data_IF_832735738848
#
_entry.id   IF_832735738848
#
_cell.length_a   1.000
_cell.length_b   1.000
_cell.length_c   1.000
_cell.angle_alpha   90.00
_cell.angle_beta   90.00
_cell.angle_gamma   90.00
#
_symmetry.space_group_name_H-M   'P 1'
#
loop_
_entity.id
_entity.type
_entity.pdbx_description
1 polymer ?
#
# COMPACT_ATOMS: atom_id res chain seq x y z
N UNK A 1 -5.17 -4.84 -23.25
CA UNK A 1 -4.60 -4.58 -22.15
C UNK A 1 -5.34 -3.55 -21.49
N UNK A 2 -6.08 -3.45 -20.56
CA UNK A 2 -6.95 -2.28 -19.42
C UNK A 2 -5.81 -1.24 -19.08
N UNK A 3 -5.82 -0.18 -19.37
CA UNK A 3 -5.63 1.54 -18.91
C UNK A 3 -6.57 2.26 -18.05
N UNK A 4 -6.72 2.63 -16.95
CA UNK A 4 -6.81 3.66 -16.45
C UNK A 4 -5.60 4.49 -15.83
N UNK A 5 -6.37 5.57 -15.84
CA UNK A 5 -5.61 6.89 -15.28
C UNK A 5 -6.96 7.43 -14.53
N UNK A 6 -6.82 8.00 -13.85
CA UNK A 6 -7.59 8.12 -12.43
C UNK A 6 -7.29 9.74 -11.84
N UNK A 7 -7.39 10.60 -11.65
CA UNK A 7 -7.35 11.85 -10.50
C UNK A 7 -7.94 12.21 -9.62
N UNK A 8 -7.77 12.40 -8.47
CA UNK A 8 -8.65 12.29 -7.54
C UNK A 8 -8.24 13.58 -6.39
N UNK A 9 -8.96 14.40 -6.11
CA UNK A 9 -9.18 15.36 -5.46
C UNK A 9 -8.70 15.13 -4.28
N UNK A 10 -7.49 15.76 -3.24
CA UNK A 10 -7.15 15.31 -1.67
C UNK A 10 -6.94 16.69 -1.24
N UNK A 11 -7.62 16.83 -0.18
CA UNK A 11 -7.58 17.51 1.01
C UNK A 11 -6.43 18.17 1.76
N UNK A 12 -5.03 19.17 1.07
CA UNK A 12 -4.13 19.02 1.98
C UNK A 12 -4.46 19.13 3.43
N UNK A 13 -3.22 17.80 3.36
CA UNK A 13 -3.09 17.18 5.15
C UNK A 13 -1.64 18.14 5.72
N UNK A 14 -1.82 18.96 6.72
CA UNK A 14 -0.73 19.50 7.45
C UNK A 14 0.76 18.54 7.69
N UNK A 15 1.82 18.95 6.74
CA UNK A 15 2.93 18.13 6.83
C UNK A 15 3.22 18.00 8.43
N UNK A 16 3.09 18.50 9.56
CA UNK A 16 3.51 17.91 10.45
C UNK A 16 2.80 16.65 10.94
N UNK A 17 1.76 15.87 10.31
CA UNK A 17 1.53 14.81 10.67
C UNK A 17 1.83 13.79 9.81
N UNK A 18 3.04 13.92 8.61
CA UNK A 18 3.64 13.24 7.58
C UNK A 18 4.51 12.03 8.13
N UNK A 19 4.39 10.78 7.78
CA UNK A 19 5.89 10.13 8.19
C UNK A 19 7.11 10.68 7.70
N UNK A 20 7.52 11.21 9.11
CA UNK A 20 8.78 11.87 9.30
C UNK A 20 9.30 11.17 10.08
N UNK A 21 10.72 10.35 9.78
CA UNK A 21 12.18 9.75 10.57
C UNK A 21 13.25 10.80 10.34
N UNK A 22 13.89 9.99 11.45
CA UNK A 22 15.51 10.70 10.95
C UNK A 22 16.13 10.21 9.87
N UNK A 23 15.74 9.03 9.40
CA UNK A 23 15.80 8.07 7.57
C UNK A 23 15.14 8.90 6.84
N UNK A 24 13.49 9.24 7.11
CA UNK A 24 12.54 9.07 6.06
C UNK A 24 12.22 10.67 6.38
N UNK A 25 12.84 11.80 5.20
CA UNK A 25 12.10 13.29 5.40
C UNK A 25 11.79 13.70 4.16
N UNK A 26 10.66 13.35 3.38
CA UNK A 26 10.25 13.29 1.82
C UNK A 26 8.91 13.86 2.03
N UNK A 27 9.10 15.04 1.06
CA UNK A 27 7.51 15.38 0.69
C UNK A 27 6.81 14.75 -0.24
N UNK A 28 5.26 14.79 0.12
CA UNK A 28 4.19 13.75 -1.44
C UNK A 28 4.87 14.12 -2.46
N UNK A 29 5.14 15.51 -2.99
CA UNK A 29 5.64 15.40 -4.22
C UNK A 29 6.80 14.81 -5.00
N UNK A 30 7.82 13.91 -3.93
CA UNK A 30 8.65 13.27 -4.18
C UNK A 30 8.25 11.76 -4.22
N UNK A 31 7.52 11.19 -3.94
CA UNK A 31 6.88 10.09 -3.83
C UNK A 31 6.04 9.11 -4.97
N UNK A 32 6.37 7.81 -5.08
CA UNK A 32 5.50 7.04 -6.19
C UNK A 32 4.71 6.25 -4.63
N UNK A 33 3.58 6.21 -4.40
CA UNK A 33 2.86 5.18 -4.20
C UNK A 33 2.54 3.95 -4.77
N UNK A 34 3.04 2.56 -4.34
CA UNK A 34 3.02 1.48 -5.22
C UNK A 34 2.82 0.01 -5.03
N UNK A 35 1.79 -0.50 -5.69
CA UNK A 35 0.88 -1.82 -5.83
C UNK A 35 1.19 -3.27 -6.60
N UNK A 36 1.28 -3.88 -6.39
CA UNK A 36 0.96 -4.89 -7.68
C UNK A 36 -0.29 -6.01 -7.08
N UNK A 37 -1.12 -6.24 -7.82
CA UNK A 37 -1.51 -7.51 -8.00
C UNK A 37 -0.74 -8.74 -8.73
N UNK A 38 -0.71 -9.72 -8.26
CA UNK A 38 0.08 -10.72 -9.24
C UNK A 38 -0.17 -12.11 -9.00
N UNK A 39 0.39 -13.16 -9.84
CA UNK A 39 0.18 -14.58 -10.03
C UNK A 39 1.06 -15.51 -9.59
N UNK A 40 1.48 -16.28 -8.58
CA UNK A 40 2.35 -16.69 -8.05
C UNK A 40 2.17 -18.35 -8.71
N UNK A 41 3.10 -19.24 -9.05
CA UNK A 41 2.58 -20.42 -8.81
C UNK A 41 4.13 -21.41 -9.19
N UNK A 42 4.70 -21.70 -7.29
CA UNK A 42 6.31 -21.78 -7.64
C UNK A 42 7.01 -20.79 -7.67
N UNK A 43 7.08 -19.87 -9.02
CA UNK A 43 7.47 -18.83 -9.21
C UNK A 43 6.66 -18.10 -9.56
N UNK A 44 7.25 -16.82 -9.52
CA UNK A 44 6.15 -15.21 -10.53
C UNK A 44 5.69 -15.76 -11.77
N UNK A 45 4.41 -15.78 -12.28
CA UNK A 45 3.78 -16.08 -13.65
C UNK A 45 3.61 -14.70 -14.40
N UNK A 46 2.92 -13.80 -13.65
CA UNK A 46 2.67 -12.75 -14.01
C UNK A 46 2.40 -11.19 -12.83
N UNK A 47 2.32 -10.10 -13.61
CA UNK A 47 1.96 -9.01 -13.08
C UNK A 47 0.48 -8.64 -13.38
N UNK A 48 -0.60 -9.32 -12.93
CA UNK A 48 -2.11 -9.04 -13.26
C UNK A 48 -2.97 -7.71 -13.50
N UNK A 49 -2.24 -6.88 -12.13
CA UNK A 49 -2.14 -5.56 -12.22
C UNK A 49 -1.19 -4.80 -11.46
N UNK A 50 -0.58 -3.66 -12.35
CA UNK A 50 0.27 -2.38 -12.05
C UNK A 50 -0.85 -1.17 -11.30
N UNK A 51 -0.16 -1.36 -10.07
CA UNK A 51 -1.04 0.28 -9.47
C UNK A 51 0.46 0.81 -9.25
N UNK A 52 0.18 2.52 -8.97
CA UNK A 52 0.86 3.17 -8.34
C UNK A 52 0.15 4.66 -8.73
N UNK A 53 0.07 5.63 -7.83
CA UNK A 53 0.08 7.25 -7.44
C UNK A 53 0.93 7.87 -7.49
N UNK A 54 0.75 9.00 -7.80
CA UNK A 54 1.46 10.51 -7.32
C UNK A 54 1.11 11.74 -6.80
N UNK A 55 1.50 11.96 -5.66
CA UNK A 55 0.73 14.10 -5.48
C UNK A 55 1.45 14.55 -6.27
N UNK A 56 0.64 15.86 -6.83
CA UNK A 56 0.61 16.88 -7.70
C UNK A 56 -0.77 17.30 -7.45
N UNK A 57 -0.07 19.17 -6.97
CA UNK A 57 -0.82 20.05 -6.66
C UNK A 57 -2.68 19.55 -5.89
N UNK A 58 -2.81 18.89 -4.93
CA UNK A 58 -3.37 18.70 -3.92
C UNK A 58 -4.31 17.12 -5.21
N UNK A 59 -3.99 17.03 -5.92
CA UNK A 59 -4.65 15.88 -6.73
C UNK A 59 -3.34 14.38 -6.44
N UNK A 60 -4.02 13.40 -6.51
CA UNK A 60 -3.46 11.89 -6.65
C UNK A 60 -3.79 11.35 -8.04
N UNK A 61 -2.17 11.74 -8.70
CA UNK A 61 -2.90 10.89 -10.07
C UNK A 61 -2.90 9.70 -10.14
N UNK A 62 -3.42 8.71 -10.38
CA UNK A 62 -3.68 7.16 -10.46
C UNK A 62 -3.29 6.33 -11.46
N UNK A 63 -2.53 5.01 -12.21
CA UNK A 63 -1.89 5.02 -13.36
C UNK A 63 -2.49 3.35 -12.90
N UNK A 64 -2.85 2.62 -13.59
CA UNK A 64 -3.10 1.33 -13.53
C UNK A 64 -2.85 0.76 -14.70
N UNK A 65 -2.43 -0.11 -15.35
CA UNK A 65 -2.57 -0.94 -15.98
C UNK A 65 -2.51 -2.47 -15.75
N UNK A 66 -3.70 -3.41 -15.96
CA UNK A 66 -4.12 -4.89 -16.07
C UNK A 66 -4.24 -5.33 -17.27
N UNK A 67 -3.65 -6.90 -17.11
CA UNK A 67 -3.30 -7.22 -18.43
C UNK A 67 -4.54 -8.50 -18.50
N UNK A 68 -5.36 -8.48 -19.82
CA UNK A 68 -6.52 -8.97 -20.72
C UNK A 68 -6.15 -10.51 -20.95
N UNK A 69 -4.85 -10.88 -21.22
CA UNK A 69 -4.75 -12.16 -21.64
C UNK A 69 -2.90 -12.66 -21.43
N UNK A 70 -2.47 -13.85 -21.68
CA UNK A 70 -0.78 -14.43 -21.39
C UNK A 70 -0.05 -13.17 -22.33
N UNK A 71 -0.32 -12.89 -23.66
CA UNK A 71 0.46 -12.12 -25.03
C UNK A 71 0.93 -10.93 -23.88
N UNK A 72 0.29 -10.00 -22.91
CA UNK A 72 0.57 -8.73 -22.14
C UNK A 72 1.11 -8.87 -21.00
N UNK A 73 2.13 -10.21 -20.74
CA UNK A 73 2.86 -10.37 -19.43
C UNK A 73 4.00 -9.76 -19.93
N UNK A 74 4.57 -9.40 -21.27
CA UNK A 74 5.42 -8.99 -21.37
C UNK A 74 5.68 -7.33 -21.61
N UNK A 75 3.92 -6.87 -22.17
CA UNK A 75 3.87 -5.53 -22.52
C UNK A 75 4.17 -4.55 -20.88
N UNK A 76 3.14 -5.30 -19.94
CA UNK A 76 3.27 -4.81 -18.43
C UNK A 76 4.09 -4.34 -17.51
N UNK A 77 5.33 -5.30 -18.33
CA UNK A 77 6.53 -4.77 -17.29
C UNK A 77 7.54 -3.83 -18.47
N UNK A 78 7.11 -3.81 -19.56
CA UNK A 78 7.84 -2.64 -20.22
C UNK A 78 6.41 -1.21 -19.81
N UNK A 79 5.83 -0.89 -19.52
CA UNK A 79 4.55 0.25 -19.06
C UNK A 79 5.12 -0.08 -17.68
N UNK A 80 5.61 -0.79 -16.75
CA UNK A 80 6.12 -0.58 -15.47
C UNK A 80 7.47 0.27 -15.22
N UNK A 81 8.38 0.10 -16.21
CA UNK A 81 9.53 0.32 -16.24
C UNK A 81 9.74 1.90 -16.89
N UNK A 82 8.95 2.06 -17.73
CA UNK A 82 8.50 3.50 -18.37
C UNK A 82 7.79 4.20 -17.68
N UNK A 83 7.31 3.81 -16.71
CA UNK A 83 6.33 4.44 -15.91
C UNK A 83 7.04 4.81 -14.93
N UNK A 84 7.96 4.13 -14.05
CA UNK A 84 9.02 4.80 -13.26
C UNK A 84 10.53 5.19 -13.92
N UNK A 85 10.76 4.95 -14.75
CA UNK A 85 11.80 6.11 -15.63
C UNK A 85 11.13 7.40 -15.93
N UNK A 86 9.90 7.65 -16.37
CA UNK A 86 9.42 8.80 -16.41
C UNK A 86 9.02 9.63 -15.41
N UNK A 87 8.58 8.98 -13.98
CA UNK A 87 8.31 9.44 -12.81
C UNK A 87 9.70 10.15 -11.75
N UNK A 88 10.89 9.02 -11.96
CA UNK A 88 12.59 9.72 -12.03
C UNK A 88 12.34 10.91 -12.47
N UNK A 89 11.99 11.07 -13.71
CA UNK A 89 12.81 12.24 -14.53
C UNK A 89 11.86 13.53 -13.92
N UNK A 90 10.82 12.78 -13.11
CA UNK A 90 9.63 13.73 -12.71
C UNK A 90 10.29 14.71 -11.49
N UNK A 91 11.37 14.09 -11.40
CA UNK A 91 12.29 14.60 -9.70
C UNK A 91 11.49 13.43 -8.52
N UNK A 92 11.27 12.65 -8.68
CA UNK A 92 10.66 11.30 -7.59
C UNK A 92 11.80 10.81 -7.36
N UNK A 93 12.07 10.58 -6.02
CA UNK A 93 13.11 9.83 -5.40
C UNK A 93 12.92 8.78 -4.21
N UNK A 94 11.39 8.31 -3.76
CA UNK A 94 11.31 7.27 -3.40
C UNK A 94 10.36 6.87 -3.45
N UNK A 95 10.11 5.10 -3.56
CA UNK A 95 9.15 4.58 -3.55
C UNK A 95 8.04 4.05 -1.95
N UNK A 96 6.83 4.34 -2.02
CA UNK A 96 6.64 3.89 -0.40
C UNK A 96 5.41 2.90 -1.03
N UNK A 97 5.65 1.56 0.05
CA UNK A 97 5.49 0.34 -0.19
C UNK A 97 4.24 0.02 1.03
N UNK A 98 3.66 -1.08 0.76
CA UNK A 98 3.52 -1.74 2.31
C UNK A 98 3.71 -2.87 2.11
N UNK A 99 4.89 -3.97 2.61
CA UNK A 99 5.23 -5.37 2.99
C UNK A 99 5.68 -5.59 0.99
N UNK A 100 6.37 -4.35 0.50
CA UNK A 100 6.78 -4.43 -0.79
C UNK A 100 7.72 -5.27 -1.01
N UNK A 101 8.31 -5.99 0.08
CA UNK A 101 9.47 -6.90 -0.46
C UNK A 101 8.77 -8.29 -1.51
N UNK A 102 7.20 -8.52 -1.53
CA UNK A 102 6.74 -9.52 -1.88
C UNK A 102 6.76 -8.53 -3.60
N UNK A 103 6.37 -7.57 -3.38
CA UNK A 103 6.42 -6.93 -5.15
C UNK A 103 7.38 -7.20 -5.38
N UNK A 104 8.41 -6.57 -4.97
CA UNK A 104 10.00 -6.05 -5.60
C UNK A 104 10.45 -7.19 -6.13
N UNK A 105 9.99 -8.71 -5.01
CA UNK A 105 10.24 -9.92 -5.93
C UNK A 105 10.03 -10.42 -6.94
N UNK A 106 8.30 -10.02 -7.26
CA UNK A 106 7.62 -10.45 -7.87
C UNK A 106 8.26 -9.72 -9.54
N UNK A 107 8.61 -8.44 -9.48
CA UNK A 107 8.32 -7.53 -10.69
C UNK A 107 10.04 -7.87 -11.03
N UNK A 108 11.47 -7.68 -9.82
CA UNK A 108 12.32 -8.33 -10.54
C UNK A 108 12.60 -9.66 -11.02
N UNK A 109 11.79 -10.60 -10.27
CA UNK A 109 11.86 -11.61 -11.25
C UNK A 109 11.73 -11.85 -12.27
N UNK A 110 10.58 -11.07 -12.98
CA UNK A 110 9.86 -11.04 -14.11
C UNK A 110 10.98 -10.09 -15.09
N UNK A 111 11.23 -9.12 -14.84
CA UNK A 111 12.11 -8.35 -15.34
C UNK A 111 13.27 -9.57 -15.70
N UNK A 112 14.13 -9.89 -15.10
CA UNK A 112 15.12 -10.65 -15.01
C UNK A 112 14.81 -12.35 -15.84
N UNK A 113 13.90 -12.72 -15.73
CA UNK A 113 13.08 -13.55 -16.71
C UNK A 113 13.12 -12.97 -18.26
N UNK A 114 12.19 -11.93 -18.22
CA UNK A 114 11.83 -10.85 -19.87
C UNK A 114 13.45 -10.68 -20.33
N UNK A 115 14.68 -10.29 -19.80
CA UNK A 115 15.63 -9.74 -19.90
C UNK A 115 15.32 -7.97 -19.95
N UNK A 116 14.75 -7.85 -18.99
CA UNK A 116 14.49 -6.11 -18.80
C UNK A 116 15.48 -5.41 -17.54
N UNK A 117 16.29 -4.47 -18.45
CA UNK A 117 16.96 -3.65 -17.42
C UNK A 117 16.54 -2.77 -16.52
N UNK A 118 16.39 -2.93 -15.27
CA UNK A 118 16.08 -1.95 -14.09
C UNK A 118 16.09 -2.29 -12.75
N UNK A 119 16.77 -1.41 -11.75
CA UNK A 119 17.47 -1.91 -10.74
C UNK A 119 16.56 -0.21 -9.77
N UNK A 120 15.50 -1.04 -9.14
CA UNK A 120 14.82 0.17 -8.02
C UNK A 120 15.81 0.68 -7.01
N UNK A 121 16.62 -0.15 -6.09
CA UNK A 121 17.14 -0.11 -5.19
C UNK A 121 18.31 1.21 -6.11
N UNK A 122 18.83 0.96 -6.78
CA UNK A 122 19.53 2.29 -7.42
C UNK A 122 19.09 3.56 -7.45
N UNK A 123 17.72 3.57 -8.44
CA UNK A 123 16.91 4.25 -8.46
C UNK A 123 16.07 5.53 -7.72
N UNK A 124 15.81 4.43 -6.50
CA UNK A 124 14.71 4.98 -5.74
C UNK A 124 14.94 4.91 -4.00
N UNK A 125 14.85 5.43 -3.18
CA UNK A 125 15.01 5.12 -2.04
C UNK A 125 13.50 4.12 -1.72
N UNK A 126 13.76 3.31 -0.65
CA UNK A 126 12.71 2.20 -0.09
C UNK A 126 11.94 2.58 1.31
N UNK A 127 10.92 3.23 0.80
CA UNK A 127 10.00 3.26 2.40
C UNK A 127 8.81 2.15 2.52
N UNK A 128 8.95 1.36 3.35
CA UNK A 128 7.84 0.09 3.78
C UNK A 128 7.25 0.72 4.61
N UNK A 129 5.98 1.48 4.40
CA UNK A 129 4.94 1.54 5.67
C UNK A 129 4.37 0.38 6.80
N UNK A 130 5.17 -1.17 6.65
CA UNK A 130 4.45 -1.72 7.55
C UNK A 130 5.97 -1.75 8.48
N UNK A 131 7.19 -2.32 7.64
CA UNK A 131 8.30 -2.08 8.48
C UNK A 131 8.32 -0.48 9.48
N UNK A 132 7.95 0.69 9.19
CA UNK A 132 7.57 1.59 9.85
C UNK A 132 6.49 1.49 11.04
N UNK A 133 5.73 0.68 10.58
CA UNK A 133 4.43 0.69 11.51
C UNK A 133 4.96 -0.14 12.59
N UNK A 134 5.69 -1.80 12.40
CA UNK A 134 6.33 -2.77 13.52
C UNK A 134 7.83 -1.93 14.40
N UNK A 135 8.18 -0.91 13.72
CA UNK A 135 8.95 -0.52 14.64
C UNK A 135 8.63 0.41 15.86
N UNK A 136 7.27 1.15 15.39
CA UNK A 136 6.82 1.29 16.42
C UNK A 136 5.86 1.33 17.55
N UNK A 137 5.27 0.00 17.06
CA UNK A 137 4.21 -1.17 17.59
C UNK A 137 4.50 -2.50 18.13
N UNK A 138 5.61 -2.64 17.55
CA UNK A 138 6.32 -4.00 17.68
C UNK A 138 5.99 -5.41 17.60
N UNK A 139 4.88 -4.97 16.53
CA UNK A 139 4.06 -6.32 15.77
C UNK A 139 3.91 -5.91 14.20
N UNK A 140 3.42 -6.34 13.53
CA UNK A 140 3.14 -6.68 11.97
C UNK A 140 1.34 -6.69 12.03
N UNK A 141 1.24 -6.20 11.27
CA UNK A 141 -0.15 -5.67 11.13
C UNK A 141 -1.00 -5.71 9.57
N UNK A 142 -1.82 -6.21 9.06
CA UNK A 142 -2.34 -6.10 7.59
C UNK A 142 -2.72 -4.85 7.17
N UNK A 143 -2.69 -4.75 5.61
CA UNK A 143 -3.26 -3.09 5.08
C UNK A 143 -4.87 -2.51 5.58
N UNK A 144 -5.03 -3.73 5.52
CA UNK A 144 -6.39 -3.40 6.10
C UNK A 144 -6.78 -3.25 7.12
N UNK A 145 -6.27 -3.93 7.96
CA UNK A 145 -6.24 -2.98 9.22
C UNK A 145 -5.76 -1.77 9.99
N UNK A 146 -4.43 -1.73 9.69
CA UNK A 146 -3.18 -0.54 9.49
C UNK A 146 -4.51 0.42 8.94
N UNK A 147 -5.30 0.65 8.20
CA UNK A 147 -6.09 1.72 7.59
C UNK A 147 -7.12 1.88 8.19
N UNK A 148 -8.07 0.77 8.87
CA UNK A 148 -8.50 1.67 10.39
C UNK A 148 -8.33 2.05 11.24
N UNK A 149 -6.89 1.60 11.49
CA UNK A 149 -6.04 2.76 12.49
C UNK A 149 -5.95 3.99 12.19
N UNK A 150 -5.97 4.19 11.34
CA UNK A 150 -5.87 5.33 10.38
C UNK A 150 -7.36 5.91 9.37
N UNK A 151 -8.47 5.02 10.72
CA UNK A 151 -8.95 5.86 10.23
C UNK A 151 -10.52 6.05 8.72
N UNK A 152 -9.05 4.93 7.82
CA UNK A 152 -9.36 5.57 5.87
C UNK A 152 -10.60 4.16 5.77
N UNK A 153 -11.52 4.30 5.13
CA UNK A 153 -12.52 2.79 4.61
C UNK A 153 -12.39 2.93 3.47
N UNK A 154 -12.19 1.50 3.35
CA UNK A 154 -12.31 1.38 1.70
C UNK A 154 -13.73 1.02 1.24
N UNK A 155 -14.08 1.50 -0.02
CA UNK A 155 -15.34 1.60 -0.80
C UNK A 155 -15.28 -0.26 -1.59
N UNK A 156 -16.64 -0.29 -1.64
CA UNK A 156 -16.35 -1.61 -2.27
C UNK A 156 -16.36 -3.43 -1.85
N UNK A 157 -16.52 -4.09 -2.41
CA UNK A 157 -16.20 -5.05 -1.96
C UNK A 157 -14.82 -6.38 -1.27
N UNK A 158 -14.83 -6.63 -0.45
CA UNK A 158 -13.31 -7.31 -0.01
C UNK A 158 -13.30 -8.28 -1.10
N UNK A 159 -11.62 -8.28 -1.69
CA UNK A 159 -11.76 -9.26 -2.33
C UNK A 159 -10.23 -10.11 -1.99
N UNK A 160 -10.19 -11.15 -1.93
CA UNK A 160 -9.11 -11.88 -1.15
C UNK A 160 -7.81 -11.85 -2.22
N UNK A 161 -6.76 -11.77 -1.65
CA UNK A 161 -5.60 -11.89 -2.65
C UNK A 161 -5.14 -13.50 -3.49
N UNK A 162 -6.09 -14.39 -3.11
CA UNK A 162 -6.10 -16.07 -3.05
C UNK A 162 -7.43 -15.68 -4.33
N UNK A 163 -8.58 -15.06 -4.65
CA UNK A 163 -9.04 -14.99 -5.37
C UNK A 163 -9.07 -14.02 -6.25
N UNK A 164 -8.20 -13.27 -6.19
CA UNK A 164 -6.96 -12.53 -7.44
C UNK A 164 -6.56 -13.49 -8.26
N UNK A 165 -5.02 -14.12 -7.41
CA UNK A 165 -4.41 -15.04 -8.38
C UNK A 165 -5.16 -16.11 -9.01
N UNK A 166 -6.44 -16.65 -8.53
CA UNK A 166 -6.95 -17.41 -9.30
C UNK A 166 -7.75 -16.63 -10.51
N UNK A 167 -8.00 -15.65 -10.41
CA UNK A 167 -8.69 -14.68 -11.15
C UNK A 167 -7.64 -15.22 -12.31
N UNK A 168 -6.33 -14.04 -11.93
CA UNK A 168 -4.83 -14.04 -13.16
C UNK A 168 -4.81 -15.13 -13.80
N UNK A 169 -4.76 -16.99 -12.76
CA UNK A 169 -4.26 -17.91 -13.22
C UNK A 169 -5.36 -18.46 -14.54
N UNK A 170 -6.82 -17.81 -14.53
CA UNK A 170 -6.98 -18.17 -15.64
C UNK A 170 -7.12 -17.15 -16.77
N UNK A 171 -6.79 -16.08 -16.36
CA UNK A 171 -6.69 -15.01 -17.88
C UNK A 171 -5.41 -15.49 -18.62
N UNK A 172 -3.78 -15.99 -17.73
CA UNK A 172 -3.05 -16.55 -18.55
C UNK A 172 -3.40 -17.97 -19.28
N UNK A 173 -4.19 -19.11 -18.80
CA UNK A 173 -4.91 -20.10 -19.15
C UNK A 173 -5.86 -19.99 -20.46
N UNK A 174 -6.23 -19.07 -20.63
CA UNK A 174 -7.53 -18.48 -21.61
C UNK A 174 -7.27 -16.89 -21.87
N UNK A 175 -7.20 -17.08 -23.44
CA UNK A 175 -7.22 -15.86 -23.83
C UNK A 175 -8.39 -14.82 -24.22
N UNK A 176 -9.42 -15.68 -23.94
CA UNK A 176 -10.94 -14.70 -24.14
C UNK A 176 -11.75 -14.85 -22.92
N UNK A 177 -10.66 -15.39 -21.68
CA UNK A 177 -11.51 -15.61 -20.46
C UNK A 177 -11.92 -13.80 -19.69
N UNK A 178 -10.83 -13.15 -20.40
CA UNK A 178 -11.45 -11.29 -19.50
C UNK A 178 -12.92 -11.36 -21.00
N UNK A 179 -13.12 -11.46 -22.00
CA UNK A 179 -14.27 -11.46 -22.18
C UNK A 179 -15.80 -11.84 -21.60
N UNK A 180 -15.69 -12.69 -21.39
CA UNK A 180 -16.58 -13.58 -20.30
C UNK A 180 -16.36 -13.32 -18.62
N UNK A 181 -15.77 -12.43 -18.25
CA UNK A 181 -15.70 -11.79 -16.73
C UNK A 181 -16.72 -10.93 -16.71
N UNK A 182 -17.84 -10.94 -16.11
CA UNK A 182 -18.53 -9.30 -15.98
C UNK A 182 -17.53 -8.40 -15.42
N UNK A 183 -18.25 -6.82 -15.99
CA UNK A 183 -17.30 -6.02 -15.93
C UNK A 183 -17.34 -5.55 -14.86
N UNK A 184 -18.27 -5.85 -14.07
CA UNK A 184 -18.18 -4.82 -12.50
C UNK A 184 -16.86 -6.05 -11.51
N UNK A 185 -16.91 -7.17 -12.15
CA UNK A 185 -15.63 -7.80 -11.40
C UNK A 185 -14.38 -7.09 -11.75
N UNK A 186 -14.24 -6.30 -13.00
CA UNK A 186 -12.85 -5.97 -13.47
C UNK A 186 -12.70 -4.61 -13.09
N UNK A 187 -13.62 -3.92 -12.56
CA UNK A 187 -13.83 -2.97 -12.11
C UNK A 187 -13.43 -2.73 -10.22
N UNK A 188 -13.63 -3.83 -9.75
CA UNK A 188 -13.47 -4.67 -8.54
C UNK A 188 -11.94 -4.26 -8.69
N UNK A 189 -11.45 -5.23 -9.22
CA UNK A 189 -9.58 -5.06 -9.05
C UNK A 189 -9.68 -3.90 -9.32
N UNK A 190 -9.87 -3.34 -10.32
CA UNK A 190 -9.21 -1.93 -10.54
C UNK A 190 -9.64 -0.82 -8.82
N UNK A 191 -10.57 -0.84 -8.99
CA UNK A 191 -10.70 -0.13 -7.58
C UNK A 191 -10.26 -0.64 -5.85
N UNK A 192 -10.26 -2.00 -6.01
CA UNK A 192 -9.26 -2.51 -4.67
C UNK A 192 -8.01 -1.99 -4.67
N UNK A 193 -7.14 -2.02 -5.87
CA UNK A 193 -5.60 -1.74 -6.55
C UNK A 193 -5.33 -0.24 -6.73
N UNK A 194 -6.59 0.30 -6.55
CA UNK A 194 -6.91 1.84 -6.85
C UNK A 194 -6.64 1.97 -5.15
N UNK A 195 -7.78 1.62 -4.33
CA UNK A 195 -7.59 2.15 -3.27
C UNK A 195 -6.60 1.70 -2.35
N UNK A 196 -5.69 0.56 -2.34
CA UNK A 196 -4.24 0.10 -1.98
C UNK A 196 -3.45 1.67 -1.86
N UNK A 197 -3.17 1.83 -3.70
CA UNK A 197 -2.21 2.95 -3.49
C UNK A 197 -2.43 4.29 -3.31
N UNK A 198 -3.92 4.65 -3.57
CA UNK A 198 -4.08 5.89 -2.33
C UNK A 198 -4.06 6.09 -0.86
N UNK A 199 -4.30 4.54 -0.30
CA UNK A 199 -4.42 4.74 0.80
C UNK A 199 -3.14 4.85 1.42
N UNK A 200 -1.98 3.94 0.64
CA UNK A 200 -0.73 4.79 1.26
C UNK A 200 -0.14 5.92 0.87
N UNK A 201 -0.37 6.61 0.68
CA UNK A 201 -0.94 8.09 0.69
C UNK A 201 -1.56 8.44 2.03
N UNK A 202 -2.62 8.04 1.79
CA UNK A 202 -3.24 8.40 3.32
C UNK A 202 -2.66 8.27 4.18
N UNK A 203 -2.36 6.83 4.78
CA UNK A 203 -1.74 6.17 6.01
C UNK A 203 -0.16 7.20 5.96
N UNK A 204 0.37 7.71 4.42
CA UNK A 204 1.35 8.43 4.37
C UNK A 204 0.92 9.76 5.27
N UNK A 205 0.66 10.28 5.09
CA UNK A 205 -0.03 11.67 5.37
C UNK A 205 -0.89 12.17 6.77
N UNK A 206 -1.49 10.80 7.36
CA UNK A 206 -1.72 11.11 8.77
C UNK A 206 -0.54 9.85 9.86
N UNK A 207 -0.02 9.64 9.41
CA UNK A 207 1.50 9.17 10.38
C UNK A 207 1.25 9.32 11.51
N UNK A 208 1.98 10.97 11.84
CA UNK A 208 2.40 11.36 13.28
C UNK A 208 0.66 11.45 14.06
N UNK A 209 -0.18 11.86 13.20
CA UNK A 209 -1.47 11.99 13.78
C UNK A 209 -2.21 10.91 14.54
N UNK A 210 -1.74 9.97 13.62
CA UNK A 210 -1.96 8.29 14.53
C UNK A 210 -1.16 8.16 16.18
N UNK A 211 0.05 8.14 15.68
CA UNK A 211 1.15 8.23 16.87
C UNK A 211 0.82 8.54 17.80
N UNK A 212 0.53 10.17 17.71
CA UNK A 212 0.11 10.93 18.77
C UNK A 212 -1.29 10.44 19.88
N UNK A 213 -2.26 10.04 18.73
CA UNK A 213 -3.37 9.59 19.38
C UNK A 213 -3.38 8.30 20.29
N UNK A 214 -2.61 7.01 19.65
CA UNK A 214 -2.02 5.88 20.17
C UNK A 214 -1.34 6.46 21.84
N UNK A 215 -0.39 7.37 21.45
CA UNK A 215 0.76 7.97 22.95
C UNK A 215 -0.43 8.26 24.37
N UNK A 216 -1.58 9.06 23.85
CA UNK A 216 -2.63 9.69 24.84
C UNK A 216 -3.63 8.92 24.98
N UNK A 217 -3.66 7.25 23.82
CA UNK A 217 -4.41 6.03 25.00
C UNK A 217 -3.83 5.43 25.93
N UNK A 218 -2.47 5.20 25.75
CA UNK A 218 -1.42 4.09 26.39
C UNK A 218 -1.02 5.53 27.74
N UNK A 219 -1.20 6.88 27.63
CA UNK A 219 -0.98 7.22 28.89
C UNK A 219 -2.88 7.68 29.86
N UNK A 220 -3.82 7.29 29.30
CA UNK A 220 -4.93 7.25 29.94
C UNK A 220 -4.87 5.95 30.50
N UNK A 221 -4.61 5.09 29.92
CA UNK A 221 -4.66 3.95 30.29
C UNK A 221 -4.16 3.49 31.67
N UNK A 222 -2.62 4.46 31.47
CA UNK A 222 -2.08 3.94 32.67
C UNK A 222 -2.51 4.87 33.75
N UNK A 223 -2.80 5.69 33.57
CA UNK A 223 -3.58 6.57 34.83
C UNK A 223 -4.87 5.46 35.45
N UNK A 224 -5.35 5.53 34.77
CA UNK A 224 -7.26 4.11 34.64
C UNK A 224 -6.33 3.03 35.80
N UNK A 225 -5.12 2.70 35.22
CA UNK A 225 -4.93 1.28 36.11
C UNK A 225 -4.21 1.96 37.52
N UNK A 226 -2.98 3.04 37.39
CA UNK A 226 -2.92 3.83 38.39
C UNK A 226 -3.87 3.99 39.87
N UNK A 227 -5.24 4.91 39.19
CA UNK A 227 -6.46 4.65 39.64
C UNK A 227 -6.64 3.48 40.72
N UNK A 228 -6.87 2.51 39.29
CA UNK A 228 -7.41 1.30 40.07
C UNK A 228 -6.55 0.97 41.18
N UNK A 229 -5.23 0.76 41.52
CA UNK A 229 -4.32 0.04 42.25
C UNK A 229 -4.72 0.63 43.73
N UNK A 230 -4.65 2.38 43.23
CA UNK A 230 -4.66 3.22 44.58
C UNK A 230 -5.77 2.74 45.20
N UNK A 231 -7.21 2.49 44.21
CA UNK A 231 -8.56 2.45 45.29
C UNK A 231 -8.49 0.73 45.69
N UNK A 232 -7.58 0.17 45.28
CA UNK A 232 -7.70 -1.08 46.07
C UNK A 232 -6.65 -0.96 47.95
N UNK A 233 -5.57 -0.33 47.31
CA UNK A 233 -5.01 0.15 48.32
C UNK A 233 -5.73 0.74 49.65
N UNK A 234 -6.75 1.09 49.32
CA UNK A 234 -7.40 2.29 50.59
C UNK A 234 -8.43 1.34 50.70
N UNK A 235 -8.62 0.16 50.20
CA UNK A 235 -9.75 -0.30 50.64
C UNK A 235 -9.51 -1.56 51.99
N UNK A 236 -8.16 -1.78 51.53
CA UNK A 236 -7.28 -2.97 52.55
C UNK A 236 -6.70 -2.75 53.76
N UNK A 237 -6.56 -1.14 53.89
CA UNK A 237 -6.70 0.01 54.48
C UNK A 237 -7.86 0.08 55.66
N UNK A 238 -8.79 0.07 55.31
CA UNK A 238 -10.05 0.14 56.21
C UNK A 238 -10.86 -0.94 56.65
N UNK A 239 -10.61 -2.24 55.94
CA UNK A 239 -10.89 -3.39 56.79
C UNK A 239 -9.84 -3.68 57.73
N UNK A 240 -8.94 -3.29 58.09
CA UNK A 240 -7.80 -3.71 58.73
C UNK A 240 -7.57 -3.02 60.32
N UNK A 241 -8.76 -2.15 60.95
CA UNK A 241 -8.88 -1.05 61.76
C UNK A 241 -10.08 -1.96 62.45
#
# INVERSE_FOLDING_TARGET
MIIRENVIEVSIKDKEYMLSTASINRSPEELIFFDLEHYVYKKPKCIGVFGACIFEKNKLYVTQYMIENKREVIQILDLAKRYFIKMKKKGKKAIVTFSGNNDYTVINYLFKKYGIEFNFSREFEDIDIQREYEKEMGHSIGLKNLEKDFSIFREGEVISGSNLAKTFSKILMDKDYILRMPKEKIETILVYNEQDVTNLYNIYMLWNAYLKKEEEIDENEELEEESSINEVEEIDNVVSN
#
